data_IF_378471552627
#
_entry.id   IF_378471552627
#
_cell.length_a   1.000
_cell.length_b   1.000
_cell.length_c   1.000
_cell.angle_alpha   90.00
_cell.angle_beta   90.00
_cell.angle_gamma   90.00
#
_symmetry.space_group_name_H-M   'P 1'
#
loop_
_entity.id
_entity.type
_entity.pdbx_description
1 polymer ?
#
# COMPACT_ATOMS: atom_id res chain seq x y z
N UNK A 1 29.06 23.45 16.69
CA UNK A 1 28.59 22.44 15.85
C UNK A 1 27.13 22.63 14.92
N UNK A 2 27.05 22.58 13.70
CA UNK A 2 26.17 23.43 12.77
C UNK A 2 24.74 22.42 12.90
N UNK A 3 24.65 20.88 13.19
CA UNK A 3 23.85 20.21 13.18
C UNK A 3 23.14 20.10 14.42
N UNK A 4 23.66 20.98 15.82
CA UNK A 4 22.89 21.12 16.86
C UNK A 4 22.11 22.19 16.70
N UNK A 5 22.69 23.28 16.17
CA UNK A 5 21.58 24.57 16.09
C UNK A 5 20.79 24.32 15.15
N UNK A 6 20.69 23.59 13.91
CA UNK A 6 19.54 23.25 13.14
C UNK A 6 18.51 22.46 13.84
N UNK A 7 19.13 21.50 14.65
CA UNK A 7 17.99 20.60 15.54
C UNK A 7 17.49 21.35 16.60
N UNK A 8 17.84 22.34 16.91
CA UNK A 8 17.28 23.02 18.23
C UNK A 8 16.49 24.11 17.75
N UNK A 9 16.58 24.81 16.47
CA UNK A 9 15.41 25.66 15.65
C UNK A 9 14.56 25.08 15.11
N UNK A 10 14.32 23.48 14.73
CA UNK A 10 13.70 22.62 14.10
C UNK A 10 12.22 22.45 15.57
N UNK A 11 13.36 22.00 16.51
CA UNK A 11 12.23 21.95 17.96
C UNK A 11 11.26 23.07 18.17
N UNK A 12 12.53 24.36 18.22
CA UNK A 12 11.07 25.58 18.64
C UNK A 12 10.56 26.15 17.60
N UNK A 13 10.48 25.29 16.23
CA UNK A 13 9.12 25.81 15.30
C UNK A 13 8.50 24.67 15.41
N UNK A 14 8.51 23.69 15.78
CA UNK A 14 7.21 22.21 16.39
C UNK A 14 6.62 22.84 17.14
N UNK A 15 7.80 23.29 18.33
CA UNK A 15 6.79 23.97 19.79
C UNK A 15 5.94 24.92 19.61
N UNK A 16 6.36 26.04 18.51
CA UNK A 16 5.72 27.49 18.34
C UNK A 16 4.40 26.73 16.93
N UNK A 17 4.56 25.80 16.78
CA UNK A 17 3.51 25.22 16.05
C UNK A 17 2.26 24.64 16.47
N UNK A 18 2.74 24.07 17.95
CA UNK A 18 1.57 23.68 18.92
C UNK A 18 1.39 24.32 19.98
N UNK A 19 1.54 25.46 20.09
CA UNK A 19 1.43 26.37 20.86
C UNK A 19 0.42 27.58 20.64
N UNK A 20 0.07 27.36 18.74
CA UNK A 20 -0.62 28.17 18.09
C UNK A 20 0.06 29.72 18.09
N UNK A 21 1.13 29.78 18.26
CA UNK A 21 1.77 31.37 18.22
C UNK A 21 2.81 31.79 17.11
N UNK A 22 2.22 32.40 16.46
CA UNK A 22 2.99 32.63 15.03
C UNK A 22 3.90 33.81 15.42
N UNK A 23 5.19 33.93 15.04
CA UNK A 23 5.80 34.52 15.30
C UNK A 23 6.02 35.53 14.06
N UNK A 24 5.39 36.90 13.90
CA UNK A 24 5.58 37.84 12.76
C UNK A 24 7.02 38.49 13.45
N UNK A 25 7.83 38.18 11.75
CA UNK A 25 8.97 39.06 12.84
C UNK A 25 9.24 40.44 12.45
N UNK A 26 8.75 41.11 13.40
CA UNK A 26 9.28 42.38 13.58
C UNK A 26 8.58 43.17 15.03
N UNK A 27 9.25 43.25 16.36
CA UNK A 27 8.92 44.61 16.89
C UNK A 27 7.81 43.66 18.35
N UNK A 28 8.17 43.09 19.33
CA UNK A 28 7.77 43.17 20.37
C UNK A 28 6.19 43.93 20.92
N UNK A 29 5.21 43.07 20.80
CA UNK A 29 4.02 42.98 22.00
C UNK A 29 3.84 41.67 21.53
N UNK A 30 3.40 41.13 23.08
CA UNK A 30 2.56 39.84 23.09
C UNK A 30 1.28 40.30 22.97
N UNK A 31 0.48 39.72 21.86
CA UNK A 31 -0.99 40.12 22.13
C UNK A 31 -2.12 38.86 21.68
N UNK A 32 -2.53 38.52 22.68
CA UNK A 32 -3.34 37.35 22.34
C UNK A 32 -4.56 37.79 21.94
N UNK A 33 -4.67 37.82 20.51
CA UNK A 33 -6.29 38.27 20.40
C UNK A 33 -6.43 36.93 19.59
N UNK A 34 -7.36 36.10 19.93
CA UNK A 34 -8.65 35.06 19.45
C UNK A 34 -9.20 35.83 17.93
N UNK A 35 -8.59 35.58 16.79
CA UNK A 35 -9.22 35.70 15.52
C UNK A 35 -8.89 34.62 14.96
N UNK A 36 -10.45 34.14 14.47
CA UNK A 36 -10.07 32.92 13.07
C UNK A 36 -9.61 33.38 11.87
N UNK A 37 -8.51 33.09 11.78
CA UNK A 37 -7.94 33.65 10.38
C UNK A 37 -8.06 32.95 9.14
N UNK A 38 -9.10 33.02 8.75
CA UNK A 38 -9.31 31.82 7.03
C UNK A 38 -7.77 32.13 6.54
N UNK A 39 -7.17 30.55 6.53
CA UNK A 39 -5.90 30.07 5.42
C UNK A 39 -6.28 30.67 4.17
N UNK A 40 -5.68 31.54 3.42
CA UNK A 40 -5.93 31.82 1.84
C UNK A 40 -5.96 30.40 1.34
N UNK A 41 -7.44 30.38 0.77
CA UNK A 41 -7.30 29.10 -0.15
C UNK A 41 -8.46 27.86 0.71
N UNK A 42 -8.53 27.87 2.19
CA UNK A 42 -10.18 27.45 3.19
C UNK A 42 -11.24 28.64 3.06
N UNK A 43 -12.01 28.21 2.19
CA UNK A 43 -13.30 28.31 2.04
C UNK A 43 -13.98 27.42 3.19
N UNK A 44 -14.87 28.24 3.33
CA UNK A 44 -15.95 27.82 4.92
C UNK A 44 -16.19 26.24 4.19
N UNK A 45 -16.27 25.22 4.76
CA UNK A 45 -16.76 23.83 4.51
C UNK A 45 -18.55 24.19 3.69
N UNK A 46 -18.31 24.01 2.41
CA UNK A 46 -19.96 24.21 2.01
C UNK A 46 -20.45 23.44 1.78
N UNK A 47 -21.51 23.23 2.43
CA UNK A 47 -22.77 22.26 2.52
C UNK A 47 -22.64 21.63 1.15
N UNK A 48 -22.22 20.67 1.47
CA UNK A 48 -22.27 19.42 -0.32
C UNK A 48 -23.82 19.21 -0.44
N UNK A 49 -24.17 19.95 -0.42
CA UNK A 49 -25.94 19.75 -1.47
C UNK A 49 -26.57 18.57 -0.18
N UNK A 50 -27.63 19.04 0.70
CA UNK A 50 -28.58 18.46 1.08
C UNK A 50 -29.68 18.25 -0.12
N UNK A 51 -29.69 17.08 -0.55
CA UNK A 51 -30.32 17.03 -1.87
C UNK A 51 -31.89 16.80 -0.89
N UNK A 52 -32.93 18.12 -0.77
CA UNK A 52 -34.28 18.17 -0.40
C UNK A 52 -34.91 17.71 -1.60
N UNK A 53 -35.15 15.88 -1.22
CA UNK A 53 -36.54 15.40 -1.82
C UNK A 53 -37.88 16.13 -1.44
N UNK A 54 -38.07 16.68 -2.44
CA UNK A 54 -40.03 17.08 -2.64
C UNK A 54 -40.53 16.20 -2.82
N UNK A 55 -41.43 15.34 -2.21
CA UNK A 55 -42.42 14.53 -1.97
C UNK A 55 -43.01 14.92 -3.26
N UNK A 56 -42.97 13.83 -4.25
CA UNK A 56 -44.17 13.53 -5.33
C UNK A 56 -44.10 12.36 -5.47
N UNK A 57 -45.59 11.61 -4.39
CA UNK A 57 -46.21 10.64 -4.76
C UNK A 57 -45.72 9.58 -6.00
N UNK A 58 -45.76 8.26 -5.62
CA UNK A 58 -45.95 6.68 -6.36
C UNK A 58 -44.19 6.77 -7.13
N UNK A 59 -43.82 5.76 -6.58
CA UNK A 59 -43.46 4.54 -6.77
C UNK A 59 -42.60 4.00 -6.29
N UNK A 60 -42.39 2.80 -5.60
CA UNK A 60 -41.78 2.18 -4.28
C UNK A 60 -40.81 1.56 -5.26
N UNK A 61 -39.88 1.95 -4.89
CA UNK A 61 -37.84 1.51 -5.24
C UNK A 61 -37.26 2.01 -3.72
N UNK A 62 -37.05 0.29 -3.33
CA UNK A 62 -36.61 -0.40 -2.32
C UNK A 62 -35.01 0.07 -2.72
N UNK A 63 -34.68 1.36 -1.71
CA UNK A 63 -32.87 1.55 -1.96
C UNK A 63 -32.36 0.95 -1.01
N UNK A 64 -31.92 -0.77 -1.19
CA UNK A 64 -30.95 -1.14 -0.15
C UNK A 64 -29.94 -0.92 0.09
N UNK A 65 -29.72 -0.28 1.20
CA UNK A 65 -28.22 0.17 1.90
C UNK A 65 -27.58 -0.75 1.77
N UNK A 66 -26.35 -1.00 0.61
CA UNK A 66 -25.55 -1.45 0.73
C UNK A 66 -24.69 -1.54 1.94
N UNK A 67 -24.45 -2.44 2.93
CA UNK A 67 -23.99 -2.49 4.03
C UNK A 67 -22.37 -3.14 2.97
N UNK A 68 -21.01 -2.37 3.40
CA UNK A 68 -19.74 -2.67 2.85
C UNK A 68 -19.41 -4.10 3.56
N UNK A 69 -20.29 -5.27 2.76
CA UNK A 69 -19.44 -6.58 3.95
C UNK A 69 -17.91 -6.63 2.64
N UNK A 70 -16.83 -6.62 3.30
CA UNK A 70 -15.46 -6.73 2.86
C UNK A 70 -15.43 -8.05 2.29
N UNK A 71 -16.09 -8.64 1.82
CA UNK A 71 -15.72 -10.04 0.76
C UNK A 71 -14.90 -10.54 0.15
N UNK A 72 -14.10 -11.28 -0.01
CA UNK A 72 -13.08 -11.25 -0.93
C UNK A 72 -13.41 -10.88 -2.42
N UNK A 73 -14.78 -11.38 -2.70
CA UNK A 73 -15.38 -10.68 -4.07
C UNK A 73 -14.81 -9.09 -4.72
N UNK A 74 -15.10 -8.57 -3.64
CA UNK A 74 -14.33 -6.65 -4.04
C UNK A 74 -13.20 -6.66 -4.24
N UNK A 75 -12.24 -7.73 -3.96
CA UNK A 75 -10.51 -7.87 -4.39
C UNK A 75 -10.65 -8.65 -5.93
N UNK A 76 -11.54 -9.25 -6.07
CA UNK A 76 -11.56 -9.83 -7.16
C UNK A 76 -12.44 -8.76 -8.87
N UNK A 77 -13.16 -8.00 -7.54
CA UNK A 77 -13.33 -7.30 -8.78
C UNK A 77 -12.59 -5.85 -8.98
N UNK A 78 -12.05 -5.23 -7.81
CA UNK A 78 -10.76 -4.20 -8.34
C UNK A 78 -9.66 -4.90 -9.34
N UNK A 79 -9.41 -6.09 -8.74
CA UNK A 79 -8.56 -6.58 -10.25
C UNK A 79 -8.98 -6.71 -11.69
N UNK A 80 -9.89 -7.09 -12.12
CA UNK A 80 -11.06 -7.17 -13.36
C UNK A 80 -10.74 -5.76 -13.94
N UNK A 81 -10.51 -4.72 -13.23
CA UNK A 81 -10.55 -3.03 -14.13
C UNK A 81 -9.14 -3.27 -14.37
N UNK A 82 -7.63 -3.59 -13.69
CA UNK A 82 -6.99 -3.28 -14.15
C UNK A 82 -6.50 -4.10 -15.63
N UNK A 83 -6.18 -3.39 -16.19
CA UNK A 83 -5.85 -3.98 -17.55
C UNK A 83 -4.91 -5.03 -17.51
N UNK A 84 -5.48 -6.45 -17.97
CA UNK A 84 -4.94 -7.64 -18.06
C UNK A 84 -3.37 -8.09 -18.76
N UNK A 85 -2.53 -7.92 -18.07
CA UNK A 85 -1.17 -8.22 -18.78
C UNK A 85 -0.90 -9.65 -19.19
N UNK A 86 -1.69 -10.18 -18.34
CA UNK A 86 -1.03 -11.82 -19.26
C UNK A 86 -1.66 -12.39 -20.35
N UNK A 87 -1.29 -13.11 -21.29
CA UNK A 87 -2.07 -13.18 -22.51
C UNK A 87 -2.82 -14.28 -22.56
N UNK A 88 -3.42 -14.31 -23.38
CA UNK A 88 -4.51 -15.34 -23.29
C UNK A 88 -3.96 -17.17 -23.64
N UNK A 89 -3.20 -17.29 -22.69
CA UNK A 89 -2.70 -18.60 -23.36
C UNK A 89 -2.01 -19.58 -22.27
N UNK A 90 -2.02 -20.73 -22.19
CA UNK A 90 -1.70 -21.55 -21.20
C UNK A 90 -0.74 -21.36 -20.41
N UNK A 91 -1.06 -21.92 -18.37
CA UNK A 91 -0.37 -21.27 -17.86
C UNK A 91 1.24 -20.94 -17.75
N UNK A 92 2.05 -21.96 -18.26
CA UNK A 92 2.90 -22.48 -18.68
C UNK A 92 3.35 -20.88 -19.52
N UNK A 93 3.01 -20.83 -20.15
CA UNK A 93 3.41 -19.41 -21.25
C UNK A 93 3.06 -18.51 -21.05
N UNK A 94 1.78 -18.03 -19.89
CA UNK A 94 1.49 -16.99 -19.23
C UNK A 94 3.07 -16.81 -18.09
N UNK A 95 3.58 -18.03 -17.33
CA UNK A 95 4.37 -18.00 -16.55
C UNK A 95 5.81 -17.57 -17.19
N UNK A 96 6.26 -17.92 -18.67
CA UNK A 96 7.19 -17.93 -19.50
C UNK A 96 7.51 -15.87 -19.91
N UNK A 97 5.68 -15.61 -20.14
CA UNK A 97 5.99 -14.30 -20.35
C UNK A 97 5.87 -13.32 -19.38
N UNK A 98 5.49 -13.64 -17.95
CA UNK A 98 5.89 -13.18 -17.06
C UNK A 98 7.27 -12.90 -16.08
N UNK A 99 8.14 -13.98 -16.69
CA UNK A 99 9.38 -14.38 -16.62
C UNK A 99 10.57 -13.32 -17.50
N UNK A 100 9.69 -12.99 -18.55
CA UNK A 100 10.55 -11.93 -19.66
C UNK A 100 10.81 -10.91 -19.20
N UNK A 101 9.99 -10.56 -18.06
CA UNK A 101 9.72 -9.13 -17.54
C UNK A 101 11.13 -9.01 -16.65
N UNK A 102 11.09 -10.05 -15.99
CA UNK A 102 12.77 -9.73 -14.93
C UNK A 102 14.12 -10.30 -16.25
N UNK A 103 14.31 -10.66 -16.85
CA UNK A 103 15.13 -10.89 -17.99
C UNK A 103 15.81 -9.12 -18.62
N UNK A 104 14.60 -8.54 -18.89
CA UNK A 104 14.56 -7.58 -18.77
C UNK A 104 14.59 -5.88 -17.85
N UNK A 105 14.55 -6.47 -16.36
CA UNK A 105 14.62 -5.45 -15.36
C UNK A 105 13.60 -4.55 -14.91
N UNK A 106 12.58 -4.74 -16.28
CA UNK A 106 11.26 -4.25 -15.85
C UNK A 106 10.11 -5.32 -14.70
N UNK A 107 10.97 -4.96 -13.35
CA UNK A 107 10.09 -5.55 -11.92
C UNK A 107 8.99 -4.71 -12.17
N UNK A 108 8.20 -3.40 -12.59
CA UNK A 108 7.63 -3.61 -12.34
C UNK A 108 5.84 -4.05 -12.68
N UNK A 109 6.53 -4.04 -14.20
CA UNK A 109 5.53 -5.30 -15.03
C UNK A 109 5.56 -6.39 -14.15
N UNK A 110 6.99 -7.16 -14.39
CA UNK A 110 7.07 -8.56 -13.59
C UNK A 110 6.13 -8.76 -12.28
N UNK A 111 5.99 -7.48 -11.45
CA UNK A 111 5.34 -7.35 -10.46
C UNK A 111 3.91 -7.91 -10.66
N UNK A 112 3.29 -6.92 -11.69
CA UNK A 112 1.89 -6.69 -12.45
C UNK A 112 1.44 -8.16 -12.50
N UNK A 113 2.36 -9.10 -13.49
CA UNK A 113 2.12 -10.07 -13.85
C UNK A 113 2.35 -11.43 -13.61
N UNK A 114 3.38 -11.43 -12.73
CA UNK A 114 3.38 -12.42 -11.58
C UNK A 114 1.75 -12.55 -10.39
N UNK A 115 1.65 -11.44 -10.16
CA UNK A 115 0.48 -11.12 -9.23
C UNK A 115 -0.56 -11.46 -9.68
N UNK A 116 -1.25 -11.59 -11.35
CA UNK A 116 -1.84 -11.55 -12.32
C UNK A 116 -2.37 -13.12 -12.37
N UNK A 117 -1.04 -13.77 -12.89
CA UNK A 117 -0.79 -15.51 -12.56
C UNK A 117 -1.20 -16.09 -11.45
N UNK A 118 -0.97 -15.53 -9.64
CA UNK A 118 -1.11 -16.33 -9.17
C UNK A 118 -2.64 -16.04 -8.76
N UNK A 119 -3.15 -14.78 -9.17
CA UNK A 119 -5.10 -14.61 -9.00
C UNK A 119 -5.44 -15.65 -9.76
N UNK A 120 -4.84 -15.69 -11.04
CA UNK A 120 -5.49 -16.58 -12.50
C UNK A 120 -5.31 -18.05 -12.30
N UNK A 121 -4.03 -18.17 -11.59
CA UNK A 121 -3.66 -19.77 -11.82
C UNK A 121 -3.57 -20.19 -10.12
N UNK A 122 -4.38 -20.19 -9.08
CA UNK A 122 -3.84 -20.17 -7.87
C UNK A 122 -3.17 -21.80 -7.61
N UNK A 123 -4.24 -22.80 -8.23
CA UNK A 123 -3.84 -24.23 -7.87
C UNK A 123 -2.88 -24.86 -8.92
N UNK A 124 -2.06 -24.23 -9.93
CA UNK A 124 -1.35 -24.47 -10.85
C UNK A 124 0.18 -24.91 -9.84
N UNK A 125 0.40 -25.90 -10.51
CA UNK A 125 2.21 -26.29 -10.16
C UNK A 125 3.19 -25.13 -9.70
N UNK A 126 3.10 -23.68 -10.91
CA UNK A 126 3.73 -22.88 -10.85
C UNK A 126 3.51 -21.57 -9.93
N UNK A 127 1.90 -22.09 -9.23
CA UNK A 127 1.59 -20.83 -8.24
C UNK A 127 2.63 -20.59 -7.25
N UNK A 128 3.25 -21.55 -6.72
CA UNK A 128 4.26 -21.14 -5.55
C UNK A 128 5.58 -20.81 -6.16
N UNK A 129 5.83 -20.60 -7.17
CA UNK A 129 7.01 -20.27 -7.84
C UNK A 129 6.88 -18.52 -8.67
N UNK A 130 5.19 -18.60 -9.39
CA UNK A 130 4.65 -17.24 -9.28
C UNK A 130 4.82 -16.34 -7.86
N UNK A 131 4.37 -16.89 -6.94
CA UNK A 131 4.39 -15.78 -6.02
C UNK A 131 6.15 -15.57 -5.13
N UNK A 132 6.57 -16.57 -5.76
CA UNK A 132 8.11 -16.79 -4.45
C UNK A 132 8.68 -14.85 -5.66
N UNK A 133 8.42 -15.12 -6.55
CA UNK A 133 8.94 -14.05 -8.12
C UNK A 133 8.41 -13.09 -7.85
N UNK A 134 6.87 -13.00 -7.74
CA UNK A 134 5.67 -11.97 -7.01
C UNK A 134 6.82 -10.88 -5.65
N UNK A 135 7.34 -11.84 -5.00
CA UNK A 135 8.26 -11.18 -3.94
C UNK A 135 9.35 -10.74 -3.78
N UNK A 136 10.10 -11.45 -4.97
CA UNK A 136 10.91 -11.22 -5.54
C UNK A 136 11.32 -9.45 -5.89
N UNK A 137 10.25 -9.23 -6.74
CA UNK A 137 9.92 -7.80 -7.31
C UNK A 137 10.76 -6.56 -6.60
N UNK A 138 9.61 -6.40 -5.34
CA UNK A 138 9.42 -5.68 -4.47
C UNK A 138 10.89 -6.10 -3.60
N UNK A 139 12.17 -7.11 -3.26
CA UNK A 139 12.80 -7.20 -2.71
C UNK A 139 14.05 -6.82 -3.80
N UNK A 140 13.96 -6.59 -4.80
CA UNK A 140 14.81 -6.16 -5.80
C UNK A 140 14.88 -4.38 -6.17
N UNK A 141 13.65 -3.83 -5.51
CA UNK A 141 13.44 -2.76 -5.49
C UNK A 141 13.49 -1.98 -4.08
N UNK A 142 13.60 -3.35 -3.29
CA UNK A 142 14.33 -2.53 -2.14
C UNK A 142 13.12 -2.28 -1.06
N UNK A 143 11.61 -2.65 -1.48
CA UNK A 143 10.32 -2.62 -0.71
C UNK A 143 10.09 -3.91 0.36
N UNK A 144 10.97 -4.10 1.14
CA UNK A 144 10.99 -4.73 2.05
C UNK A 144 10.04 -5.27 3.05
N UNK A 145 9.20 -4.25 3.07
CA UNK A 145 7.72 -4.65 4.05
C UNK A 145 7.06 -5.22 2.67
N UNK A 146 6.50 -4.84 1.68
CA UNK A 146 5.89 -5.83 1.26
C UNK A 146 6.32 -6.51 0.56
N UNK A 147 7.58 -6.97 0.08
CA UNK A 147 8.27 -7.80 0.25
C UNK A 147 8.15 -9.79 1.36
N UNK A 148 8.39 -8.72 2.76
CA UNK A 148 8.13 -9.71 3.50
C UNK A 148 6.87 -10.37 3.71
N UNK A 149 5.74 -9.33 3.31
CA UNK A 149 4.21 -10.00 3.13
C UNK A 149 4.21 -11.14 1.87
N UNK A 150 4.82 -10.58 1.06
CA UNK A 150 4.63 -11.70 0.09
C UNK A 150 5.17 -13.09 0.22
N UNK A 151 6.42 -13.21 1.01
CA UNK A 151 7.30 -14.18 0.92
C UNK A 151 6.10 -15.01 2.18
N UNK A 152 5.47 -13.98 2.95
CA UNK A 152 5.38 -14.79 4.14
C UNK A 152 3.77 -15.51 3.43
N UNK A 153 3.10 -14.56 2.80
CA UNK A 153 1.99 -15.63 1.78
C UNK A 153 2.25 -16.54 1.03
N UNK A 154 3.77 -16.73 0.26
CA UNK A 154 4.07 -17.68 -0.53
C UNK A 154 4.19 -19.05 0.34
N UNK A 155 4.86 -18.82 1.42
CA UNK A 155 4.96 -19.71 2.40
C UNK A 155 3.57 -20.40 2.98
N UNK A 156 2.81 -19.68 3.39
CA UNK A 156 1.25 -20.09 3.87
C UNK A 156 0.44 -20.38 2.86
N UNK A 157 0.10 -20.18 1.62
CA UNK A 157 -0.30 -20.29 0.64
C UNK A 157 -0.01 -21.86 -0.13
N UNK A 158 1.50 -21.60 -0.65
CA UNK A 158 2.25 -22.77 -0.93
C UNK A 158 3.26 -23.60 -0.12
N UNK A 159 2.67 -24.40 0.98
CA UNK A 159 3.37 -24.98 1.58
C UNK A 159 4.18 -26.26 1.36
N UNK A 160 3.79 -26.66 0.14
CA UNK A 160 4.41 -28.11 -0.62
C UNK A 160 5.22 -27.75 -1.69
N UNK A 161 5.05 -25.50 -2.12
CA UNK A 161 6.05 -25.39 -3.27
C UNK A 161 7.26 -25.97 -2.90
N UNK A 162 8.30 -25.58 -4.42
CA UNK A 162 9.73 -26.06 -4.23
C UNK A 162 10.31 -24.65 -3.50
N UNK A 163 9.71 -23.71 -3.33
CA UNK A 163 10.16 -22.44 -3.54
C UNK A 163 9.43 -22.09 -1.68
N UNK A 164 8.82 -23.20 -1.04
CA UNK A 164 8.29 -22.75 0.50
C UNK A 164 9.12 -22.47 1.57
N UNK A 165 10.57 -23.77 1.41
CA UNK A 165 11.94 -23.00 2.25
C UNK A 165 12.75 -21.43 1.87
N UNK A 166 12.79 -21.55 0.75
CA UNK A 166 13.37 -20.20 0.50
C UNK A 166 12.50 -19.07 0.78
N UNK A 167 11.47 -19.05 0.55
CA UNK A 167 10.50 -17.96 0.99
C UNK A 167 10.53 -17.45 2.56
N UNK A 168 10.31 -18.49 3.17
CA UNK A 168 10.90 -18.71 4.83
C UNK A 168 12.03 -17.99 4.89
N UNK A 169 13.18 -18.74 4.75
CA UNK A 169 14.07 -17.27 4.27
C UNK A 169 14.62 -15.90 4.33
N UNK A 170 13.52 -15.50 2.85
CA UNK A 170 13.83 -14.85 2.32
C UNK A 170 12.74 -13.44 3.29
N UNK A 171 11.52 -14.11 4.03
CA UNK A 171 10.86 -13.20 4.99
C UNK A 171 11.45 -13.11 6.13
N UNK A 172 12.39 -13.89 6.71
CA UNK A 172 13.37 -13.66 7.34
C UNK A 172 14.91 -12.31 7.44
N UNK A 173 15.27 -12.81 6.63
CA UNK A 173 15.92 -11.41 5.89
C UNK A 173 15.32 -10.25 5.50
N UNK A 174 14.29 -10.12 4.82
CA UNK A 174 13.23 -9.09 4.49
C UNK A 174 12.99 -8.24 5.93
N UNK A 175 12.67 -8.96 7.22
CA UNK A 175 12.35 -8.33 8.20
C UNK A 175 13.88 -8.09 9.20
N UNK A 176 14.80 -8.70 8.81
CA UNK A 176 15.93 -8.18 9.10
C UNK A 176 16.04 -6.62 8.67
N UNK A 177 15.58 -6.30 7.26
CA UNK A 177 16.35 -5.30 6.20
C UNK A 177 14.92 -3.59 6.86
N UNK A 178 14.01 -4.29 7.11
CA UNK A 178 12.97 -3.20 7.98
C UNK A 178 13.02 -3.27 9.34
N UNK A 179 14.17 -3.65 10.28
CA UNK A 179 14.59 -3.48 11.61
C UNK A 179 14.07 -4.39 12.59
N UNK A 180 13.67 -4.97 12.35
CA UNK A 180 12.78 -6.26 13.03
C UNK A 180 13.65 -7.41 13.06
N UNK A 181 14.91 -7.49 13.79
CA UNK A 181 16.03 -8.23 13.74
C UNK A 181 15.54 -9.32 14.75
N UNK A 182 15.10 -9.20 15.80
CA UNK A 182 14.74 -10.41 16.71
C UNK A 182 13.93 -11.90 15.76
N UNK A 183 12.83 -11.12 14.77
CA UNK A 183 11.69 -11.86 14.50
C UNK A 183 12.74 -12.74 13.35
N UNK A 184 13.49 -11.85 12.40
CA UNK A 184 13.89 -12.17 11.31
C UNK A 184 14.77 -13.38 11.87
N UNK A 185 15.98 -13.01 12.55
CA UNK A 185 17.15 -14.01 13.24
C UNK A 185 16.06 -15.05 13.32
N UNK A 186 14.87 -15.24 13.88
CA UNK A 186 14.34 -16.25 14.85
C UNK A 186 13.63 -17.21 13.68
N UNK A 187 13.33 -16.97 12.42
CA UNK A 187 12.86 -17.07 11.19
C UNK A 187 14.28 -17.53 10.12
N UNK A 188 15.63 -17.79 10.65
CA UNK A 188 16.33 -17.81 9.42
C UNK A 188 17.25 -18.96 10.48
N UNK A 189 17.13 -19.04 11.56
CA UNK A 189 18.01 -20.21 12.77
C UNK A 189 17.10 -21.70 13.07
#
# INVERSE_FOLDING_TARGET
NRLSKVQADNQMRFQQLESGIVMDGNNNQLKTKKENKVLPGSSEPQDLGAISYKDNSTNETTQKTQSVETTNEVVTEIFQSEDKILPDKSPKEQYSFATSFLTVGDYNMAERAFREFVVTNPEHELAGSAQYWYAETFRIRQLYTDAATAYLEGYQKYPKSNKAPINLLKLGVSLVQIGEKDQGCLMIA
#
